data_IF_717407938104
#
_entry.id   IF_717407938104
#
_cell.length_a   1.000
_cell.length_b   1.000
_cell.length_c   1.000
_cell.angle_alpha   90.00
_cell.angle_beta   90.00
_cell.angle_gamma   90.00
#
_symmetry.space_group_name_H-M   'P 1'
#
loop_
_entity.id
_entity.type
_entity.pdbx_description
1 polymer ?
#
# COMPACT_ATOMS: atom_id res chain seq x y z
N UNK A 1 -26.71 -14.39 3.21
CA UNK A 1 -26.52 -15.37 2.01
C UNK A 1 -27.10 -16.80 2.87
N UNK A 2 -28.27 -16.79 3.05
CA UNK A 2 -28.49 -17.28 4.90
C UNK A 2 -29.52 -18.42 4.51
N UNK A 3 -30.26 -18.56 3.54
CA UNK A 3 -31.01 -20.42 3.71
C UNK A 3 -30.99 -20.60 2.13
N UNK A 4 -30.17 -20.67 1.54
CA UNK A 4 -30.40 -21.51 0.15
C UNK A 4 -30.94 -22.81 0.35
N UNK A 5 -30.18 -23.75 1.76
CA UNK A 5 -31.15 -25.15 1.70
C UNK A 5 -32.70 -25.05 2.15
N UNK A 6 -33.11 -23.88 3.04
CA UNK A 6 -34.13 -23.94 3.24
C UNK A 6 -35.00 -23.51 2.04
N UNK A 7 -34.93 -22.66 1.25
CA UNK A 7 -35.51 -22.57 0.12
C UNK A 7 -35.55 -23.31 -1.32
N UNK A 8 -34.33 -24.27 -1.15
CA UNK A 8 -34.41 -26.07 -1.80
C UNK A 8 -35.53 -26.65 -1.06
N UNK A 9 -35.47 -26.74 0.18
CA UNK A 9 -36.51 -27.64 1.11
C UNK A 9 -37.69 -27.24 0.65
N UNK A 10 -38.42 -25.99 1.12
CA UNK A 10 -39.26 -25.75 0.26
C UNK A 10 -39.93 -25.85 -0.55
N UNK A 11 -39.18 -25.57 -1.72
CA UNK A 11 -39.55 -25.37 -3.08
C UNK A 11 -39.91 -27.41 -3.64
N UNK A 12 -39.04 -27.85 -3.07
CA UNK A 12 -39.18 -29.61 -3.06
C UNK A 12 -40.66 -29.88 -2.36
N UNK A 13 -40.81 -29.63 -1.07
CA UNK A 13 -41.92 -29.66 -0.13
C UNK A 13 -43.16 -28.85 -0.96
N UNK A 14 -42.89 -27.78 -1.18
CA UNK A 14 -44.01 -27.11 -2.27
C UNK A 14 -44.31 -27.76 -3.87
N UNK A 15 -43.54 -28.20 -4.28
CA UNK A 15 -43.74 -28.82 -5.89
C UNK A 15 -44.24 -29.66 -5.66
N UNK A 16 -43.76 -30.81 -4.58
CA UNK A 16 -44.17 -32.22 -4.62
C UNK A 16 -46.06 -32.29 -3.74
N UNK A 17 -46.33 -31.09 -2.76
CA UNK A 17 -47.41 -31.29 -2.90
C UNK A 17 -48.47 -30.50 -3.44
N UNK A 18 -48.04 -29.71 -4.89
CA UNK A 18 -48.72 -29.51 -5.64
C UNK A 18 -49.11 -30.29 -6.38
N UNK A 19 -47.55 -30.84 -7.21
CA UNK A 19 -47.90 -32.08 -7.50
C UNK A 19 -49.11 -33.19 -7.72
N UNK A 20 -49.09 -33.15 -6.37
CA UNK A 20 -49.56 -34.70 -5.89
C UNK A 20 -51.43 -34.05 -5.55
N UNK A 21 -51.25 -32.53 -5.26
CA UNK A 21 -52.86 -32.22 -4.84
C UNK A 21 -53.15 -31.46 -6.01
N UNK A 22 -52.77 -31.18 -7.36
CA UNK A 22 -53.19 -31.12 -8.97
C UNK A 22 -54.21 -32.36 -9.19
N UNK A 23 -55.41 -31.80 -9.97
CA UNK A 23 -56.80 -32.48 -10.22
C UNK A 23 -55.85 -33.87 -11.39
N UNK A 24 -54.65 -33.76 -11.51
CA UNK A 24 -54.40 -34.98 -11.87
C UNK A 24 -54.44 -36.39 -11.38
N UNK A 25 -54.98 -36.40 -10.37
CA UNK A 25 -55.01 -37.24 -9.48
C UNK A 25 -56.40 -37.76 -9.11
N UNK A 26 -57.41 -36.95 -9.31
CA UNK A 26 -58.79 -37.10 -9.58
C UNK A 26 -58.65 -37.34 -10.99
N UNK A 27 -58.75 -38.37 -11.24
CA UNK A 27 -59.35 -39.05 -12.58
C UNK A 27 -60.72 -38.91 -12.86
N UNK A 28 -61.37 -37.66 -12.89
CA UNK A 28 -62.43 -36.97 -13.32
C UNK A 28 -63.29 -37.16 -14.80
N UNK A 29 -61.95 -37.79 -15.74
CA UNK A 29 -62.61 -37.97 -16.88
C UNK A 29 -62.65 -39.72 -17.02
N UNK A 30 -62.95 -40.15 -15.83
CA UNK A 30 -63.50 -41.80 -15.98
C UNK A 30 -65.05 -41.92 -15.32
N UNK A 31 -65.48 -40.51 -15.81
CA UNK A 31 -67.01 -40.14 -15.14
C UNK A 31 -67.71 -40.93 -16.34
N UNK A 32 -68.18 -42.53 -15.78
CA UNK A 32 -68.92 -43.30 -17.07
C UNK A 32 -68.90 -44.12 -17.37
N UNK A 33 -67.78 -45.12 -17.36
CA UNK A 33 -67.85 -46.31 -17.22
C UNK A 33 -67.52 -47.19 -16.53
N UNK A 34 -66.82 -46.76 -15.81
CA UNK A 34 -65.94 -47.26 -14.60
C UNK A 34 -66.45 -47.53 -13.36
N UNK A 35 -67.18 -48.62 -12.46
CA UNK A 35 -67.75 -48.33 -11.24
C UNK A 35 -66.74 -47.87 -10.17
N UNK A 36 -67.52 -46.96 -9.02
CA UNK A 36 -66.77 -45.95 -8.55
C UNK A 36 -65.73 -47.25 -7.18
N UNK A 37 -65.77 -48.12 -6.78
CA UNK A 37 -65.33 -49.20 -6.06
C UNK A 37 -63.91 -49.52 -6.96
N UNK A 38 -64.02 -49.74 -7.96
CA UNK A 38 -62.58 -49.73 -8.58
C UNK A 38 -62.17 -48.40 -9.02
N UNK A 39 -62.64 -47.77 -8.93
CA UNK A 39 -61.78 -46.23 -9.39
C UNK A 39 -61.18 -45.51 -7.70
N UNK A 40 -61.73 -46.49 -6.30
CA UNK A 40 -61.29 -46.36 -5.17
C UNK A 40 -60.17 -46.97 -4.89
N UNK A 41 -60.17 -48.27 -5.39
CA UNK A 41 -59.02 -49.10 -5.55
C UNK A 41 -57.77 -48.91 -5.60
N UNK A 42 -58.00 -48.38 -7.10
CA UNK A 42 -57.15 -47.92 -8.18
C UNK A 42 -56.20 -46.72 -7.45
N UNK A 43 -56.80 -45.99 -6.72
CA UNK A 43 -56.30 -44.68 -6.04
C UNK A 43 -55.98 -45.50 -5.00
N UNK A 44 -56.51 -46.21 -4.31
CA UNK A 44 -55.26 -46.61 -2.92
C UNK A 44 -54.28 -47.50 -3.50
N UNK A 45 -54.30 -48.23 -4.82
CA UNK A 45 -52.96 -49.03 -4.87
C UNK A 45 -51.78 -48.04 -5.65
N UNK A 46 -52.08 -46.75 -6.19
CA UNK A 46 -51.10 -45.91 -6.24
C UNK A 46 -51.03 -44.80 -5.41
N UNK A 47 -51.77 -44.79 -4.16
CA UNK A 47 -51.34 -44.06 -3.19
C UNK A 47 -50.24 -44.91 -2.39
N UNK A 48 -50.29 -46.24 -2.02
CA UNK A 48 -49.58 -47.33 -1.75
C UNK A 48 -48.43 -46.91 -2.46
N UNK A 49 -48.21 -47.34 -3.33
CA UNK A 49 -46.86 -47.92 -3.97
C UNK A 49 -46.12 -46.15 -4.72
N UNK A 50 -46.98 -45.14 -3.93
CA UNK A 50 -45.98 -44.15 -4.64
C UNK A 50 -45.63 -43.52 -3.25
N UNK A 51 -45.95 -43.59 -1.61
CA UNK A 51 -45.62 -43.55 -0.32
C UNK A 51 -44.36 -44.00 -0.21
N UNK A 52 -43.86 -45.02 -1.12
CA UNK A 52 -42.29 -45.57 -1.14
C UNK A 52 -41.64 -44.76 -1.61
N UNK A 53 -42.26 -44.02 -2.49
CA UNK A 53 -41.12 -43.16 -3.65
C UNK A 53 -41.31 -41.92 -2.75
N UNK A 54 -42.44 -41.27 -1.99
CA UNK A 54 -42.06 -39.75 -1.99
C UNK A 54 -42.22 -39.83 0.01
N UNK A 55 -41.51 -40.58 0.51
CA UNK A 55 -41.53 -40.42 2.23
C UNK A 55 -40.26 -39.35 2.04
N UNK A 56 -40.77 -38.40 3.52
CA UNK A 56 -40.33 -37.65 3.40
C UNK A 56 -38.39 -37.76 3.74
N UNK A 57 -37.77 -38.70 4.40
CA UNK A 57 -36.14 -39.10 4.20
C UNK A 57 -36.23 -39.02 2.92
N UNK A 58 -36.46 -39.46 1.62
CA UNK A 58 -36.14 -39.58 0.21
C UNK A 58 -36.18 -37.79 -0.07
N UNK A 59 -37.31 -37.01 0.23
CA UNK A 59 -37.37 -36.01 -0.19
C UNK A 59 -36.45 -34.75 0.86
N UNK A 60 -35.82 -35.30 1.70
CA UNK A 60 -34.77 -34.62 2.77
C UNK A 60 -33.43 -34.92 1.82
N UNK A 61 -33.37 -36.61 1.38
CA UNK A 61 -32.30 -37.07 0.61
C UNK A 61 -31.84 -36.20 -0.67
N UNK A 62 -33.34 -35.86 -1.49
CA UNK A 62 -33.20 -35.28 -2.58
C UNK A 62 -32.87 -33.74 -2.53
N UNK A 63 -33.34 -32.49 -1.36
CA UNK A 63 -32.88 -32.00 -0.85
C UNK A 63 -32.02 -31.62 -0.71
N UNK A 64 -30.88 -32.62 0.08
CA UNK A 64 -29.05 -32.45 -0.17
C UNK A 64 -28.48 -32.61 -1.07
N UNK A 65 -29.23 -33.75 -1.94
CA UNK A 65 -28.45 -33.62 -3.64
C UNK A 65 -28.36 -32.60 -3.89
N UNK A 66 -29.53 -31.87 -4.14
CA UNK A 66 -29.35 -30.52 -5.16
C UNK A 66 -28.66 -29.91 -4.44
N UNK A 67 -28.32 -29.78 -2.94
CA UNK A 67 -27.64 -28.53 -2.48
C UNK A 67 -25.99 -28.56 -2.34
N UNK A 68 -25.85 -29.76 -2.34
CA UNK A 68 -23.86 -30.63 -2.84
C UNK A 68 -23.96 -30.17 -4.21
N UNK A 69 -24.87 -30.54 -5.20
CA UNK A 69 -24.50 -30.33 -6.80
C UNK A 69 -24.69 -28.32 -6.49
N UNK A 70 -25.19 -28.09 -6.21
CA UNK A 70 -25.45 -26.04 -6.14
C UNK A 70 -23.98 -25.77 -5.60
N UNK A 71 -23.79 -26.72 -4.22
CA UNK A 71 -22.35 -26.39 -3.59
C UNK A 71 -21.54 -26.19 -4.73
N UNK A 72 -20.98 -27.08 -5.19
CA UNK A 72 -20.25 -27.69 -5.75
C UNK A 72 -20.07 -27.09 -6.92
N UNK A 73 -21.36 -26.38 -7.69
CA UNK A 73 -21.03 -25.09 -8.86
C UNK A 73 -21.01 -24.21 -8.51
N UNK A 74 -21.25 -23.78 -7.70
CA UNK A 74 -21.03 -22.41 -6.65
C UNK A 74 -19.41 -22.52 -6.74
N UNK A 75 -18.88 -23.21 -5.79
CA UNK A 75 -17.53 -23.35 -5.79
C UNK A 75 -16.75 -23.64 -7.24
N UNK A 76 -17.12 -24.02 -8.16
CA UNK A 76 -16.46 -23.65 -9.28
C UNK A 76 -16.36 -22.21 -10.06
N UNK A 77 -17.51 -22.02 -9.64
CA UNK A 77 -17.86 -20.32 -10.37
C UNK A 77 -17.35 -19.41 -9.29
N UNK A 78 -17.05 -19.98 -7.93
CA UNK A 78 -16.41 -18.60 -7.28
C UNK A 78 -14.88 -18.76 -7.83
N UNK A 79 -14.13 -20.14 -7.78
CA UNK A 79 -13.23 -19.85 -8.38
C UNK A 79 -12.59 -19.40 -9.36
N UNK A 80 -13.54 -19.56 -10.70
CA UNK A 80 -14.19 -18.47 -11.99
C UNK A 80 -13.71 -17.16 -11.66
N UNK A 81 -14.56 -16.62 -10.67
CA UNK A 81 -14.54 -15.26 -10.72
C UNK A 81 -13.19 -14.75 -9.86
N UNK A 82 -12.68 -15.90 -9.24
CA UNK A 82 -11.28 -15.52 -8.39
C UNK A 82 -10.13 -15.08 -9.47
N UNK A 83 -10.19 -16.11 -10.72
CA UNK A 83 -9.67 -16.06 -11.06
C UNK A 83 -9.49 -14.79 -12.47
N UNK A 84 -10.67 -14.94 -12.87
CA UNK A 84 -10.92 -13.55 -13.56
C UNK A 84 -10.58 -12.33 -12.82
N UNK A 85 -10.64 -12.28 -11.78
CA UNK A 85 -10.11 -10.61 -11.02
C UNK A 85 -8.82 -11.27 -11.20
N UNK A 86 -8.07 -10.31 -12.37
CA UNK A 86 -6.73 -9.92 -12.71
C UNK A 86 -6.61 -8.53 -12.82
N UNK A 87 -7.34 -7.83 -11.65
CA UNK A 87 -7.16 -6.42 -11.06
C UNK A 87 -5.79 -6.50 -9.85
N UNK A 88 -5.15 -5.84 -9.61
CA UNK A 88 -4.19 -5.45 -8.98
C UNK A 88 -4.85 -5.89 -7.39
N UNK A 89 -4.67 -7.24 -6.73
CA UNK A 89 -5.49 -7.82 -5.75
C UNK A 89 -5.05 -6.39 -4.48
N UNK A 90 -6.09 -6.64 -3.08
CA UNK A 90 -6.15 -5.43 -2.73
C UNK A 90 -5.20 -5.97 -0.98
N UNK A 91 -4.77 -6.93 -1.15
CA UNK A 91 -3.72 -7.95 -0.19
C UNK A 91 -2.23 -7.39 -1.04
N UNK A 92 -1.66 -6.84 -2.46
CA UNK A 92 -0.49 -6.66 -2.51
C UNK A 92 -0.33 -5.34 -2.53
N UNK A 93 -1.51 -4.29 -2.04
CA UNK A 93 -1.64 -3.04 -1.83
C UNK A 93 -0.93 -2.72 -0.18
N UNK A 94 -0.22 -1.55 -0.39
CA UNK A 94 0.08 -1.21 0.84
C UNK A 94 -0.74 -0.42 2.13
N UNK A 95 -0.65 -0.23 3.09
CA UNK A 95 -1.62 -0.02 4.23
C UNK A 95 -2.07 1.44 4.04
N UNK A 96 -1.39 2.49 3.68
CA UNK A 96 -1.43 4.03 3.05
C UNK A 96 -2.63 3.67 1.98
N UNK A 97 -1.95 3.10 0.84
CA UNK A 97 -2.99 2.58 -0.79
C UNK A 97 -4.24 2.23 -0.24
N UNK A 98 -4.43 0.97 0.85
CA UNK A 98 -5.71 0.28 0.97
C UNK A 98 -6.24 1.09 1.85
N UNK A 99 -5.88 2.12 2.60
CA UNK A 99 -6.82 3.11 3.27
C UNK A 99 -7.20 4.06 2.67
N UNK A 100 -6.63 4.37 1.26
CA UNK A 100 -7.13 5.33 0.54
C UNK A 100 -8.16 5.25 -0.57
N UNK A 101 -8.36 3.75 -0.87
CA UNK A 101 -8.95 3.26 -1.71
C UNK A 101 -10.32 2.94 -0.66
N UNK A 102 -10.19 2.55 0.64
CA UNK A 102 -11.27 2.76 1.14
C UNK A 102 -11.99 4.05 2.01
N UNK A 103 -11.40 4.86 1.38
CA UNK A 103 -12.32 5.86 1.94
C UNK A 103 -11.60 6.55 3.52
N UNK A 104 -11.24 5.93 4.04
CA UNK A 104 -10.95 6.83 5.10
C UNK A 104 -9.31 6.48 5.92
N UNK A 105 -8.49 7.37 5.28
CA UNK A 105 -7.46 7.84 5.86
C UNK A 105 -7.42 8.95 6.58
N UNK A 106 -7.68 8.72 7.88
CA UNK A 106 -7.37 9.81 9.58
C UNK A 106 -5.91 9.76 9.69
N UNK A 107 -4.97 9.25 9.23
CA UNK A 107 -3.63 9.67 9.31
C UNK A 107 -2.95 9.22 8.07
N UNK A 108 -1.92 10.50 7.54
CA UNK A 108 -1.58 10.28 6.23
C UNK A 108 0.07 10.37 6.38
N UNK A 109 1.02 9.17 6.35
CA UNK A 109 2.90 9.07 6.59
C UNK A 109 3.06 9.25 5.42
N UNK A 110 3.46 10.44 4.88
CA UNK A 110 4.51 10.10 3.73
C UNK A 110 5.08 9.16 3.19
N UNK A 111 5.96 9.10 4.47
CA UNK A 111 7.62 7.49 4.72
C UNK A 111 6.48 6.24 4.18
N UNK A 112 5.55 5.94 4.66
CA UNK A 112 4.95 4.78 4.59
C UNK A 112 4.17 5.04 2.73
N UNK A 113 3.71 6.12 2.10
CA UNK A 113 3.35 6.19 1.42
C UNK A 113 4.18 5.96 0.36
N UNK A 114 5.46 6.15 0.53
CA UNK A 114 6.59 6.57 -0.26
C UNK A 114 6.97 4.94 -0.57
N UNK A 115 7.09 4.14 0.60
CA UNK A 115 7.71 2.50 0.18
C UNK A 115 6.19 2.07 -0.16
N UNK A 116 4.90 2.13 0.16
CA UNK A 116 3.63 1.60 -0.28
C UNK A 116 4.19 1.66 -2.49
N UNK A 117 4.20 3.10 -2.56
CA UNK A 117 4.41 3.50 -3.65
C UNK A 117 5.50 2.61 -4.71
N UNK A 118 6.44 2.61 -3.94
CA UNK A 118 7.54 2.15 -4.34
C UNK A 118 7.43 -0.05 -4.44
N UNK A 119 6.67 -0.57 -3.67
CA UNK A 119 6.32 -1.65 -3.90
C UNK A 119 5.15 -2.02 -4.71
N UNK A 120 4.28 -0.80 -5.87
CA UNK A 120 3.14 -1.24 -6.82
C UNK A 120 4.08 -2.10 -7.71
N UNK A 121 3.24 -3.22 -8.29
CA UNK A 121 4.03 -4.29 -9.13
C UNK A 121 3.56 -3.21 -10.57
N UNK A 122 4.46 -3.93 -11.47
CA UNK A 122 4.18 -3.05 -12.62
C UNK A 122 3.67 -3.98 -13.50
N UNK A 123 2.61 -3.62 -14.39
CA UNK A 123 1.68 -4.41 -15.29
C UNK A 123 2.26 -4.47 -16.35
N UNK A 124 2.64 -5.65 -17.11
CA UNK A 124 3.16 -5.43 -18.04
C UNK A 124 2.03 -6.17 -18.96
N UNK A 125 2.05 -5.16 -20.34
CA UNK A 125 0.74 -5.68 -21.59
C UNK A 125 1.63 -7.10 -22.25
N UNK A 126 0.96 -8.23 -21.51
CA UNK A 126 1.90 -9.42 -22.81
C UNK A 126 0.56 -9.54 -23.53
N UNK A 127 1.49 -9.38 -25.05
CA UNK A 127 0.47 -9.51 -26.08
C UNK A 127 0.47 -10.26 -26.92
N UNK A 128 -0.24 -11.23 -25.87
CA UNK A 128 -1.30 -12.54 -26.08
C UNK A 128 -2.33 -12.15 -27.04
N UNK A 129 -2.72 -13.08 -27.81
CA UNK A 129 -3.46 -12.31 -29.04
C UNK A 129 -5.01 -12.34 -28.55
N UNK A 130 -5.77 -11.71 -29.06
CA UNK A 130 -7.57 -11.41 -29.29
C UNK A 130 -7.55 -10.95 -27.70
N UNK A 131 -8.17 -9.75 -28.86
CA UNK A 131 -9.49 -8.82 -27.91
C UNK A 131 -9.41 -8.34 -26.40
N UNK A 132 -8.34 -7.69 -26.12
CA UNK A 132 -8.29 -6.88 -25.29
C UNK A 132 -9.00 -4.95 -25.78
N UNK A 133 -10.56 -4.85 -25.26
CA UNK A 133 -11.20 -3.60 -25.78
C UNK A 133 -9.67 -2.12 -25.67
N UNK A 134 -9.32 -1.57 -26.69
CA UNK A 134 -8.82 -0.71 -26.49
C UNK A 134 -8.74 0.48 -25.71
N UNK A 135 -9.82 0.51 -24.72
CA UNK A 135 -10.07 1.36 -23.39
C UNK A 135 -9.37 0.80 -22.84
N UNK A 136 -8.67 -0.64 -22.46
CA UNK A 136 -8.45 -1.19 -21.00
C UNK A 136 -6.79 -0.75 -21.37
N UNK A 137 -6.55 -1.09 -22.76
CA UNK A 137 -4.80 -1.10 -22.94
C UNK A 137 -4.46 0.37 -22.59
N UNK A 138 -5.31 1.63 -23.10
CA UNK A 138 -4.86 2.90 -22.64
C UNK A 138 -5.04 3.31 -20.97
N UNK A 139 -5.67 2.48 -20.20
CA UNK A 139 -5.74 3.12 -19.05
C UNK A 139 -4.52 1.79 -18.38
N UNK A 140 -4.22 1.15 -18.86
CA UNK A 140 -2.46 0.51 -18.46
C UNK A 140 -1.92 0.90 -18.55
N UNK A 141 -1.54 1.59 -19.79
CA UNK A 141 -0.89 2.67 -20.02
C UNK A 141 -0.60 3.97 -19.04
N UNK A 142 -1.72 4.64 -19.10
CA UNK A 142 -1.96 5.52 -17.93
C UNK A 142 -1.33 5.18 -16.44
N UNK A 143 -2.17 3.77 -16.13
CA UNK A 143 -1.50 3.43 -14.90
C UNK A 143 0.40 3.10 -15.09
N UNK A 144 0.70 2.56 -16.10
CA UNK A 144 2.50 2.74 -15.83
C UNK A 144 3.12 3.83 -15.57
N UNK A 145 2.23 4.91 -16.85
CA UNK A 145 2.75 6.14 -16.70
C UNK A 145 2.66 7.36 -15.13
N UNK A 146 1.29 7.29 -14.45
CA UNK A 146 1.37 7.11 -13.36
C UNK A 146 2.18 6.67 -12.45
N UNK A 147 2.75 5.74 -12.38
CA UNK A 147 3.68 4.78 -11.46
C UNK A 147 4.84 5.05 -11.42
N UNK A 148 5.30 5.26 -12.71
CA UNK A 148 6.53 5.89 -13.32
C UNK A 148 6.69 7.15 -12.37
N UNK A 149 5.69 8.19 -12.72
CA UNK A 149 5.77 9.49 -12.56
C UNK A 149 5.95 9.49 -10.96
N UNK A 150 5.36 9.06 -9.89
CA UNK A 150 4.62 8.86 -8.50
C UNK A 150 6.41 8.13 -8.15
N UNK A 151 6.72 7.54 -8.59
CA UNK A 151 8.26 6.81 -8.33
C UNK A 151 9.31 8.07 -8.34
N UNK A 152 9.43 8.56 -9.62
CA UNK A 152 9.91 9.78 -9.74
C UNK A 152 9.87 11.07 -8.89
N UNK A 153 9.00 11.23 -8.37
CA UNK A 153 8.35 12.26 -7.23
C UNK A 153 8.62 11.97 -5.85
N UNK A 154 8.67 10.59 -5.85
CA UNK A 154 9.66 9.66 -4.57
C UNK A 154 10.89 9.89 -4.42
N UNK A 155 11.95 9.65 -5.64
CA UNK A 155 13.22 9.41 -5.22
C UNK A 155 13.44 11.24 -5.20
N UNK A 156 12.63 12.37 -5.83
CA UNK A 156 13.08 13.91 -5.64
C UNK A 156 12.49 14.35 -4.21
N UNK A 157 11.71 13.23 -3.58
CA UNK A 157 11.22 13.73 -2.04
C UNK A 157 12.37 13.51 -1.09
N UNK A 158 13.07 12.26 -1.31
CA UNK A 158 14.06 11.72 -0.58
C UNK A 158 15.89 12.16 -1.02
N UNK A 159 15.85 12.61 -2.10
CA UNK A 159 17.08 13.37 -2.47
C UNK A 159 16.89 14.76 -1.75
N UNK A 160 15.61 15.74 -1.91
CA UNK A 160 15.29 16.95 -1.30
C UNK A 160 15.53 16.73 -0.04
N UNK A 161 15.31 15.37 1.09
CA UNK A 161 15.43 15.71 2.92
C UNK A 161 16.79 15.37 2.68
N UNK A 162 17.51 14.54 1.84
CA UNK A 162 19.02 14.74 2.28
C UNK A 162 19.44 16.02 1.76
N UNK A 163 19.54 16.69 1.11
CA UNK A 163 20.29 17.94 0.71
C UNK A 163 19.57 18.76 1.79
N UNK A 164 18.37 18.99 1.80
CA UNK A 164 18.35 20.44 3.17
C UNK A 164 18.61 20.02 4.30
N UNK A 165 18.44 18.83 4.79
CA UNK A 165 19.97 18.52 5.91
C UNK A 165 21.14 18.79 5.95
N UNK A 166 21.95 18.55 4.60
CA UNK A 166 22.80 19.47 4.66
C UNK A 166 23.10 20.41 4.52
N UNK A 167 21.69 21.59 3.79
CA UNK A 167 22.28 22.98 3.85
C UNK A 167 21.93 23.51 5.18
N UNK A 168 20.73 22.61 5.49
CA UNK A 168 20.80 22.92 7.48
C UNK A 168 21.94 23.12 7.98
N UNK A 169 22.84 22.33 8.21
CA UNK A 169 23.63 21.90 8.83
C UNK A 169 25.07 22.75 8.32
N UNK A 170 24.86 23.36 6.96
CA UNK A 170 26.10 24.55 6.78
C UNK A 170 25.60 25.85 6.96
N UNK A 171 24.02 26.08 7.23
CA UNK A 171 23.41 27.24 7.75
C UNK A 171 23.54 27.05 9.45
N UNK A 172 23.84 26.09 9.98
CA UNK A 172 24.25 26.23 11.31
C UNK A 172 25.51 26.56 11.75
N UNK A 173 26.24 25.87 11.17
CA UNK A 173 28.05 26.75 10.81
C UNK A 173 28.09 27.47 10.72
N UNK A 174 27.29 28.49 9.96
CA UNK A 174 27.72 29.78 9.10
C UNK A 174 27.10 30.19 10.33
N UNK A 175 25.81 30.02 10.72
CA UNK A 175 25.34 31.16 12.11
C UNK A 175 25.99 31.01 13.33
N UNK A 176 26.68 29.63 13.67
CA UNK A 176 27.70 29.70 14.53
C UNK A 176 28.77 30.66 14.46
N UNK A 177 29.56 30.69 13.15
CA UNK A 177 30.55 31.48 12.65
C UNK A 177 30.29 33.01 12.88
N UNK A 178 29.15 33.26 12.51
CA UNK A 178 28.61 34.85 12.73
C UNK A 178 28.47 34.97 13.80
N UNK A 179 27.52 34.36 15.13
CA UNK A 179 27.24 34.48 16.28
C UNK A 179 28.63 34.43 16.77
N UNK A 180 29.55 33.73 16.82
CA UNK A 180 31.00 34.02 17.57
C UNK A 180 31.97 35.39 17.19
N UNK A 181 31.65 36.08 15.94
CA UNK A 181 32.01 37.29 15.73
C UNK A 181 31.21 37.97 16.50
N UNK A 182 30.20 37.98 16.57
CA UNK A 182 29.33 39.11 17.06
C UNK A 182 29.67 39.19 18.49
N UNK A 183 29.90 37.94 19.19
CA UNK A 183 30.39 38.08 20.40
C UNK A 183 31.86 38.32 21.03
N UNK A 184 32.84 38.31 19.73
CA UNK A 184 33.66 38.81 20.36
C UNK A 184 34.46 39.80 19.59
N UNK A 185 33.30 40.41 18.74
CA UNK A 185 33.57 41.96 17.76
C UNK A 185 32.79 42.97 19.26
N UNK A 186 33.19 43.94 19.53
CA UNK A 186 32.54 45.03 20.06
C UNK A 186 31.41 45.82 19.53
N UNK A 187 31.93 45.91 18.33
CA UNK A 187 31.00 46.30 17.27
C UNK A 187 29.57 45.83 16.64
N UNK A 188 29.92 44.53 16.77
CA UNK A 188 28.02 43.84 16.24
C UNK A 188 28.38 43.51 14.85
N UNK A 189 29.26 44.16 14.03
CA UNK A 189 29.41 44.38 12.55
C UNK A 189 30.48 43.23 11.84
N UNK A 190 29.64 42.29 11.62
CA UNK A 190 30.87 41.06 10.87
C UNK A 190 31.03 41.21 9.35
N UNK A 191 30.20 42.26 8.85
CA UNK A 191 30.51 42.77 7.44
C UNK A 191 31.66 43.64 7.90
N UNK A 192 31.98 44.65 8.67
CA UNK A 192 33.25 44.94 8.78
C UNK A 192 34.33 44.36 9.20
N UNK A 193 34.18 43.55 9.88
CA UNK A 193 35.54 42.46 10.26
C UNK A 193 35.72 41.63 9.46
N UNK A 194 34.74 41.12 8.40
CA UNK A 194 35.48 40.42 7.23
C UNK A 194 36.31 41.38 6.35
N UNK A 195 35.38 42.61 5.80
CA UNK A 195 36.54 43.62 5.14
C UNK A 195 37.53 43.91 5.54
N UNK A 196 37.85 44.10 6.85
CA UNK A 196 39.31 44.79 7.71
C UNK A 196 39.97 43.05 8.24
N UNK A 197 39.40 42.01 7.84
CA UNK A 197 40.47 40.89 8.34
C UNK A 197 41.80 40.99 7.91
N UNK A 198 42.05 41.37 6.27
CA UNK A 198 43.33 40.98 5.91
C UNK A 198 43.84 41.94 5.92
N UNK A 199 43.38 43.85 6.37
CA UNK A 199 44.01 44.49 7.06
C UNK A 199 44.76 44.58 8.35
N UNK A 200 44.02 43.54 9.58
CA UNK A 200 44.69 43.15 10.76
C UNK A 200 45.16 42.04 10.39
N UNK A 201 45.30 41.20 9.56
CA UNK A 201 46.43 40.15 9.55
C UNK A 201 48.03 40.66 8.98
N UNK A 202 47.74 41.41 8.04
CA UNK A 202 49.18 42.41 7.52
C UNK A 202 49.34 42.92 8.47
N UNK A 203 48.84 43.57 9.67
CA UNK A 203 48.96 44.69 10.67
C UNK A 203 50.04 43.46 11.88
N UNK A 204 49.33 42.22 12.33
CA UNK A 204 49.70 41.18 12.85
C UNK A 204 50.69 40.53 12.49
N UNK A 205 51.32 40.52 11.22
CA UNK A 205 52.15 39.18 10.38
C UNK A 205 53.43 40.76 10.65
N UNK A 206 53.30 41.61 10.30
CA UNK A 206 54.61 43.23 10.44
C UNK A 206 54.80 43.27 11.90
N UNK A 207 53.87 43.00 12.99
CA UNK A 207 54.50 42.91 14.29
C UNK A 207 54.94 41.75 14.46
N UNK A 208 54.23 41.01 14.11
CA UNK A 208 55.17 38.82 14.14
C UNK A 208 56.73 39.44 13.62
N UNK A 209 57.13 39.58 12.65
CA UNK A 209 58.26 40.11 12.18
C UNK A 209 58.82 40.75 13.00
N UNK A 210 58.34 42.05 13.33
CA UNK A 210 59.51 42.93 14.26
C UNK A 210 59.98 42.15 15.58
N UNK A 211 58.32 41.50 16.12
CA UNK A 211 59.24 40.13 17.13
C UNK A 211 59.94 39.54 16.78
N UNK A 212 60.18 38.91 15.38
CA UNK A 212 61.12 37.83 14.96
C UNK A 212 62.47 38.94 14.71
N UNK A 213 62.64 40.21 14.58
CA UNK A 213 63.44 40.52 13.90
C UNK A 213 64.13 41.04 15.52
N UNK A 214 63.53 41.55 16.41
CA UNK A 214 64.05 42.04 17.70
C UNK A 214 65.05 41.39 17.84
N UNK A 215 64.09 39.99 18.13
CA UNK A 215 64.93 38.40 18.85
C UNK A 215 66.19 38.20 18.00
N UNK A 216 65.99 38.29 16.69
CA UNK A 216 67.42 38.01 15.70
C UNK A 216 68.47 39.05 16.20
N UNK A 217 68.48 40.45 16.13
CA UNK A 217 68.86 41.85 16.09
C UNK A 217 69.46 41.19 17.71
N UNK A 218 68.71 41.53 18.90
CA UNK A 218 69.52 41.43 20.52
C UNK A 218 70.25 39.68 20.10
N UNK A 219 70.70 39.63 19.27
CA UNK A 219 71.72 38.30 19.58
C UNK A 219 72.67 38.44 20.48
N UNK A 220 73.00 38.71 21.51
CA UNK A 220 73.45 37.41 22.25
C UNK A 220 72.48 36.25 22.17
N UNK A 221 73.16 35.18 21.87
CA UNK A 221 72.73 33.43 22.41
C UNK A 221 72.18 32.56 23.59
N UNK A 222 70.83 33.58 23.67
CA UNK A 222 70.55 33.37 25.55
C UNK A 222 69.30 31.80 25.35
N UNK A 223 69.46 31.34 25.63
CA UNK A 223 68.81 29.89 25.89
C UNK A 223 67.05 29.90 25.85
N UNK A 224 66.96 31.11 26.75
CA UNK A 224 65.84 31.82 27.30
C UNK A 224 64.67 32.34 25.44
N UNK A 225 65.50 32.44 25.05
CA UNK A 225 64.56 33.06 23.84
C UNK A 225 64.28 32.28 22.52
N UNK A 226 65.49 31.17 22.26
CA UNK A 226 65.23 30.15 21.93
C UNK A 226 63.90 29.05 22.30
N UNK A 227 63.72 29.08 23.40
CA UNK A 227 62.25 28.64 24.10
C UNK A 227 61.09 29.30 23.67
N UNK A 228 61.18 30.34 23.81
CA UNK A 228 60.12 31.88 23.18
C UNK A 228 59.55 31.20 21.91
N UNK A 229 60.94 31.47 21.03
CA UNK A 229 61.04 30.76 19.55
C UNK A 229 60.28 29.49 19.25
N UNK A 230 60.44 28.82 20.35
CA UNK A 230 59.96 27.08 20.18
C UNK A 230 58.56 26.79 20.38
N UNK A 231 58.27 28.04 21.56
CA UNK A 231 57.06 28.12 22.32
C UNK A 231 55.92 28.13 20.69
N UNK A 232 56.66 29.71 19.99
CA UNK A 232 55.52 30.30 19.01
C UNK A 232 55.74 29.20 18.17
N UNK A 233 56.43 28.66 17.99
CA UNK A 233 56.35 27.57 16.31
C UNK A 233 55.85 25.96 16.77
N UNK A 234 55.29 25.59 17.71
CA UNK A 234 54.46 24.28 18.93
C UNK A 234 53.15 25.26 18.65
N UNK A 235 53.17 26.53 19.09
CA UNK A 235 51.23 27.06 18.69
C UNK A 235 50.86 27.16 17.32
N UNK A 236 51.75 27.17 16.47
CA UNK A 236 51.45 27.47 15.15
C UNK A 236 51.25 26.38 14.54
N UNK A 237 51.89 25.25 14.65
CA UNK A 237 51.71 23.70 14.32
C UNK A 237 50.45 23.10 14.68
N UNK A 238 49.99 23.18 15.31
CA UNK A 238 48.85 22.45 16.10
C UNK A 238 48.04 22.61 15.09
#
# INVERSE_FOLDING_TARGET
MTDTYNSISKFVENELSAFLSSDNYLMDDLSGEIPNEVCRLLKAQVIEKRKDGLSRGKQDLLSKEIYDNESELRARQSQQIMDLIGDIPKYSLGSELRSRVEGESRSTSIERLIEDVLELPQMEIIHEEESEPENNLKILNEYSNLRKDLILKCQAIQIGERKLSEILSQVNSINSLINSIKETSEDNDVSEYFATYNEKLVVALEEMKLLLEEAIKTSDTSPEKRKKIKGILSELKK
#
